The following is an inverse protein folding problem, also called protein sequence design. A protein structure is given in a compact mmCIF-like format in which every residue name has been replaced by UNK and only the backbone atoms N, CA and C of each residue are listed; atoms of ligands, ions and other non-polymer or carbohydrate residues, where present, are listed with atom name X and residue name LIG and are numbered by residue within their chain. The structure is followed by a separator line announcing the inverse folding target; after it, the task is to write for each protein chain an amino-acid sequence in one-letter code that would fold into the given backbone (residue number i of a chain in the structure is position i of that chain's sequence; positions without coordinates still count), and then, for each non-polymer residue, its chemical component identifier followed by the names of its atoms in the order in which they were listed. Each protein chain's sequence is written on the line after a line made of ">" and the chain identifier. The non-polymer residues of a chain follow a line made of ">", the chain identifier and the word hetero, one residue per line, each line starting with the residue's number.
data_IF_796847254683
#
_entry.id   IF_796847254683
#
_cell.length_a   1.000
_cell.length_b   1.000
_cell.length_c   1.000
_cell.angle_alpha   90.00
_cell.angle_beta   90.00
_cell.angle_gamma   90.00
#
_symmetry.space_group_name_H-M   'P 1'
#
loop_
_entity.id
_entity.type
_entity.pdbx_description
1 polymer ?
#
# COMPACT_ATOMS: atom_id res chain seq x y z
N UNK A 1 19.01 -25.74 9.94
CA UNK A 1 19.08 -24.47 9.52
C UNK A 1 20.04 -24.15 8.54
N UNK A 2 19.64 -24.36 7.40
CA UNK A 2 20.76 -23.70 5.91
C UNK A 2 20.79 -22.40 5.92
N UNK A 3 22.08 -21.86 5.56
CA UNK A 3 22.09 -21.00 5.61
C UNK A 3 21.50 -19.66 4.50
N UNK A 4 21.24 -18.68 4.85
CA UNK A 4 20.69 -17.64 3.79
C UNK A 4 21.66 -18.09 2.57
N UNK A 5 21.42 -18.04 1.20
CA UNK A 5 22.89 -18.16 0.45
C UNK A 5 22.70 -16.94 0.02
N UNK A 6 23.94 -16.45 -0.09
CA UNK A 6 24.80 -15.29 -0.93
C UNK A 6 24.12 -14.92 -2.39
N UNK A 7 23.36 -14.50 -2.67
CA UNK A 7 22.84 -13.83 -3.79
C UNK A 7 23.93 -13.20 -4.92
N UNK A 8 24.81 -14.11 -5.68
CA UNK A 8 25.74 -13.04 -6.37
C UNK A 8 25.29 -12.43 -7.81
N UNK A 9 24.41 -11.05 -7.41
CA UNK A 9 23.80 -10.61 -8.01
C UNK A 9 24.66 -8.86 -7.94
N UNK A 10 24.82 -8.63 -9.39
CA UNK A 10 25.62 -7.25 -9.62
C UNK A 10 24.97 -5.82 -9.92
N UNK A 11 23.73 -6.15 -9.12
CA UNK A 11 22.84 -4.82 -8.81
C UNK A 11 22.01 -4.69 -9.71
N UNK A 12 20.88 -3.40 -9.26
CA UNK A 12 19.90 -3.43 -9.81
C UNK A 12 20.16 -2.07 -10.93
N UNK A 13 19.20 -2.22 -11.93
CA UNK A 13 18.90 -1.11 -12.61
C UNK A 13 17.82 -0.53 -12.35
N UNK A 14 17.63 1.05 -11.99
CA UNK A 14 16.62 1.95 -11.33
C UNK A 14 16.06 2.64 -12.43
N UNK A 15 14.84 2.93 -12.86
CA UNK A 15 14.28 3.60 -13.87
C UNK A 15 14.32 5.51 -13.08
N UNK A 16 14.55 6.18 -13.60
CA UNK A 16 14.79 7.65 -12.80
C UNK A 16 13.44 8.75 -13.21
N UNK A 17 12.48 7.67 -14.26
CA UNK A 17 10.95 8.28 -14.62
C UNK A 17 10.16 7.85 -13.75
N UNK A 18 10.30 6.41 -13.66
CA UNK A 18 9.13 5.90 -13.40
C UNK A 18 9.19 5.07 -12.19
N UNK A 19 10.55 5.25 -11.57
CA UNK A 19 10.61 4.15 -10.08
C UNK A 19 10.54 3.30 -10.40
N UNK A 20 10.26 2.35 -11.60
CA UNK A 20 10.40 0.49 -11.49
C UNK A 20 12.21 0.46 -11.43
N UNK A 21 12.21 -0.71 -11.03
CA UNK A 21 13.52 -1.29 -10.68
C UNK A 21 13.40 -2.36 -11.73
N UNK A 22 14.67 -2.79 -11.60
CA UNK A 22 15.73 -4.84 -12.58
C UNK A 22 16.62 -5.22 -11.61
N UNK A 23 16.70 -6.47 -10.88
CA UNK A 23 17.28 -7.07 -10.47
C UNK A 23 18.28 -7.81 -11.59
N UNK A 24 19.27 -7.32 -11.37
CA UNK A 24 20.40 -8.47 -12.49
C UNK A 24 20.51 -9.59 -12.06
N UNK A 25 20.12 -10.37 -12.86
CA UNK A 25 20.84 -12.02 -13.06
C UNK A 25 22.14 -12.15 -12.80
N UNK A 26 23.02 -12.83 -12.73
CA UNK A 26 23.87 -13.72 -13.24
C UNK A 26 24.68 -14.06 -14.08
N UNK A 27 25.81 -12.96 -14.28
CA UNK A 27 25.89 -12.98 -16.03
C UNK A 27 25.46 -11.72 -16.77
N UNK A 28 24.28 -11.07 -15.95
CA UNK A 28 23.96 -10.18 -16.99
C UNK A 28 24.29 -8.72 -16.53
N UNK A 29 24.99 -7.88 -17.56
CA UNK A 29 25.21 -6.45 -18.03
C UNK A 29 24.41 -5.44 -17.85
N UNK A 30 24.88 -4.52 -16.99
CA UNK A 30 23.54 -3.34 -17.14
C UNK A 30 23.55 -2.86 -18.10
N UNK A 31 24.43 -2.69 -18.98
CA UNK A 31 25.01 -2.20 -20.42
C UNK A 31 23.78 -3.10 -21.56
N UNK A 32 23.49 -4.32 -21.06
CA UNK A 32 22.59 -4.73 -21.96
C UNK A 32 21.06 -4.50 -21.71
N UNK A 33 20.77 -3.42 -21.17
CA UNK A 33 19.33 -3.22 -21.34
C UNK A 33 19.63 -1.47 -21.27
N UNK A 34 19.24 -1.04 -22.54
CA UNK A 34 19.03 0.37 -22.72
C UNK A 34 17.84 1.30 -22.53
N UNK A 35 16.79 1.15 -21.79
CA UNK A 35 15.46 1.99 -21.37
C UNK A 35 14.74 1.09 -20.78
N UNK A 36 13.65 1.64 -19.89
CA UNK A 36 12.20 1.09 -19.24
C UNK A 36 11.55 0.86 -20.48
N UNK A 37 10.88 -0.22 -19.46
CA UNK A 37 8.99 -0.01 -20.55
C UNK A 37 8.44 1.26 -20.74
N UNK A 38 8.81 1.98 -20.05
CA UNK A 38 7.75 3.32 -20.07
C UNK A 38 9.54 4.26 -20.77
N UNK A 39 10.06 3.55 -21.69
CA UNK A 39 11.16 4.52 -22.64
C UNK A 39 12.02 5.59 -21.56
N UNK A 40 12.39 5.21 -20.26
CA UNK A 40 13.03 5.74 -19.60
C UNK A 40 14.37 5.97 -19.39
N UNK A 41 14.85 6.53 -19.05
CA UNK A 41 16.43 6.14 -18.39
C UNK A 41 16.59 5.28 -17.34
N UNK A 42 17.72 4.03 -17.35
CA UNK A 42 18.08 3.39 -16.47
C UNK A 42 19.79 3.58 -15.83
N UNK A 43 19.44 3.90 -14.14
CA UNK A 43 20.81 3.78 -13.91
C UNK A 43 20.83 2.03 -12.96
N UNK A 44 22.40 2.16 -13.07
CA UNK A 44 22.98 0.73 -12.07
C UNK A 44 23.33 1.73 -10.91
N UNK A 45 22.71 0.76 -9.69
CA UNK A 45 23.38 0.41 -8.23
C UNK A 45 23.79 -1.17 -7.87
N UNK A 46 24.49 -0.68 -7.22
CA UNK A 46 25.27 -2.49 -6.35
C UNK A 46 23.96 -2.55 -5.54
N UNK A 47 23.33 -1.62 -4.67
CA UNK A 47 21.57 -1.83 -3.97
C UNK A 47 21.29 -0.73 -4.15
N UNK A 48 19.51 -1.49 -3.86
CA UNK A 48 18.53 -0.44 -3.76
C UNK A 48 18.89 0.67 -2.20
N UNK A 49 19.55 0.04 -1.47
CA UNK A 49 19.43 1.59 -0.33
C UNK A 49 20.35 2.46 -0.99
N UNK A 50 21.42 2.23 -1.68
CA UNK A 50 22.34 3.52 -2.59
C UNK A 50 21.58 3.95 -3.60
N UNK A 51 20.69 3.55 -4.19
CA UNK A 51 19.70 4.00 -5.15
C UNK A 51 18.80 4.82 -4.64
N UNK A 52 18.22 4.70 -3.36
CA UNK A 52 17.12 5.49 -2.62
C UNK A 52 17.86 6.62 -1.54
N UNK A 53 19.08 6.74 -1.42
CA UNK A 53 20.27 7.58 -0.83
C UNK A 53 20.46 8.61 -1.91
N UNK A 54 20.80 8.01 -2.91
CA UNK A 54 21.31 9.17 -4.22
C UNK A 54 19.95 10.24 -4.38
N UNK A 55 18.20 9.02 -4.29
CA UNK A 55 17.44 9.88 -4.92
C UNK A 55 16.78 10.81 -3.40
N UNK A 56 17.22 10.89 -2.32
CA UNK A 56 16.87 11.55 -1.42
C UNK A 56 18.25 12.98 -1.41
N UNK A 57 19.04 12.82 -1.51
CA UNK A 57 20.02 13.60 -1.66
C UNK A 57 19.72 15.07 -3.06
N UNK A 58 19.39 14.53 -3.71
CA UNK A 58 18.71 15.12 -4.64
C UNK A 58 17.42 15.89 -4.72
N UNK A 59 17.32 15.48 -4.26
CA UNK A 59 15.65 16.06 -3.38
C UNK A 59 16.00 17.31 -2.51
N UNK A 60 16.98 17.25 -1.82
CA UNK A 60 17.52 18.40 -1.31
C UNK A 60 18.15 19.26 -1.73
N UNK A 61 18.77 19.26 -3.12
CA UNK A 61 19.05 20.18 -3.87
C UNK A 61 18.03 21.21 -4.74
N UNK A 62 17.03 20.05 -4.97
CA UNK A 62 16.01 20.75 -5.84
C UNK A 62 14.91 21.41 -4.76
N UNK A 63 14.51 21.03 -3.99
CA UNK A 63 13.85 21.56 -2.51
C UNK A 63 14.05 22.97 -2.45
N UNK A 64 15.43 23.52 -2.31
CA UNK A 64 15.93 24.61 -2.35
C UNK A 64 15.94 25.44 -2.56
N UNK A 65 15.54 25.03 -4.30
CA UNK A 65 14.81 26.37 -5.42
C UNK A 65 13.41 26.85 -5.22
N UNK A 66 12.80 26.20 -4.43
CA UNK A 66 11.67 26.22 -4.02
C UNK A 66 11.54 27.11 -3.02
N UNK A 67 12.67 27.44 -1.98
CA UNK A 67 12.66 27.71 -0.95
C UNK A 67 13.46 29.38 -1.13
N UNK A 68 12.43 29.99 -2.03
CA UNK A 68 12.65 31.79 -1.89
C UNK A 68 10.74 32.69 -1.62
N UNK A 69 9.98 31.62 -1.36
CA UNK A 69 8.84 31.93 -0.63
C UNK A 69 8.32 30.99 0.43
N UNK A 70 8.23 31.04 1.86
CA UNK A 70 8.23 29.96 2.78
C UNK A 70 8.51 29.06 3.09
N UNK A 71 8.98 28.77 4.32
CA UNK A 71 9.92 27.87 4.64
C UNK A 71 8.82 26.91 5.40
N UNK A 72 8.38 26.18 4.77
CA UNK A 72 7.60 24.83 4.89
C UNK A 72 8.37 24.08 6.23
N UNK A 73 7.92 23.87 7.06
CA UNK A 73 8.62 23.29 8.28
C UNK A 73 8.10 21.67 8.18
N UNK A 74 9.07 20.54 8.25
CA UNK A 74 8.99 19.29 8.10
C UNK A 74 8.00 18.83 8.64
N UNK A 75 7.21 19.62 10.17
CA UNK A 75 6.59 19.16 10.94
C UNK A 75 5.36 19.88 9.92
N UNK A 76 4.60 20.45 9.23
CA UNK A 76 3.51 21.10 8.62
C UNK A 76 3.11 20.01 7.36
N UNK A 77 4.06 19.49 7.00
CA UNK A 77 4.47 18.39 5.66
C UNK A 77 3.42 16.90 6.82
N UNK A 78 4.12 16.65 7.72
CA UNK A 78 3.70 15.74 8.52
C UNK A 78 2.37 15.78 9.33
N UNK A 79 2.16 17.16 9.65
CA UNK A 79 0.49 17.28 10.38
C UNK A 79 -0.44 16.77 9.29
N UNK A 80 -0.10 17.27 7.94
CA UNK A 80 -1.08 17.68 6.67
C UNK A 80 -1.44 15.77 6.27
N UNK A 81 -0.62 15.15 6.22
CA UNK A 81 -0.60 13.88 5.77
C UNK A 81 -1.22 12.97 7.10
N UNK A 82 -0.85 13.18 8.24
CA UNK A 82 -1.57 12.58 9.54
C UNK A 82 -2.61 13.26 9.66
N UNK A 83 -3.55 13.79 9.22
CA UNK A 83 -4.67 14.24 9.30
C UNK A 83 -5.48 14.06 8.30
N UNK A 84 -4.97 13.82 6.92
CA UNK A 84 -6.03 12.99 5.67
C UNK A 84 -5.71 11.82 6.49
N UNK A 85 -4.97 10.74 6.49
CA UNK A 85 -5.29 9.34 7.03
C UNK A 85 -5.88 9.66 8.41
N UNK A 86 -5.88 10.58 9.19
CA UNK A 86 -7.50 10.14 10.43
C UNK A 86 -8.77 9.93 9.76
N UNK A 87 -8.92 11.16 9.05
CA UNK A 87 -10.11 11.01 8.39
C UNK A 87 -10.87 10.35 7.39
N UNK A 88 -9.88 9.95 7.30
CA UNK A 88 -10.32 8.51 6.12
C UNK A 88 -10.51 7.26 6.91
N UNK A 89 -9.19 7.13 7.90
CA UNK A 89 -9.62 5.79 8.80
C UNK A 89 -10.96 5.51 9.91
N UNK A 90 -11.57 6.90 9.84
CA UNK A 90 -12.60 7.28 10.70
C UNK A 90 -13.88 7.29 9.72
N UNK A 91 -13.99 7.73 8.59
CA UNK A 91 -15.11 7.11 7.64
C UNK A 91 -15.10 5.82 7.17
N UNK A 92 -13.60 5.00 7.32
CA UNK A 92 -13.93 3.59 7.16
C UNK A 92 -14.72 2.93 8.14
N UNK A 93 -14.23 3.30 9.08
CA UNK A 93 -15.18 2.77 10.86
C UNK A 93 -16.39 3.18 10.99
N UNK A 94 -16.41 4.14 10.52
CA UNK A 94 -18.50 4.66 10.45
C UNK A 94 -19.01 3.71 9.07
N UNK A 95 -18.73 3.92 7.91
CA UNK A 95 -19.26 2.80 7.27
C UNK A 95 -19.29 0.96 7.51
N UNK A 96 -18.22 0.64 8.45
CA UNK A 96 -18.13 -0.88 8.59
C UNK A 96 -19.36 -1.01 9.71
N UNK A 97 -19.12 0.29 10.51
CA UNK A 97 -20.92 -0.04 11.75
C UNK A 97 -22.21 0.06 11.14
N UNK A 98 -22.15 0.81 9.88
CA UNK A 98 -23.30 0.49 9.08
C UNK A 98 -23.80 -0.93 8.67
N UNK A 99 -22.33 -1.23 8.00
CA UNK A 99 -22.72 -2.67 7.43
C UNK A 99 -23.29 -3.91 8.43
N UNK A 100 -22.31 -3.56 9.69
CA UNK A 100 -22.71 -4.67 10.96
C UNK A 100 -24.16 -4.49 11.43
N UNK A 101 -24.44 -3.20 12.11
CA UNK A 101 -26.03 -3.32 12.10
C UNK A 101 -27.20 -3.72 10.89
N UNK A 102 -27.08 -3.66 9.55
CA UNK A 102 -27.83 -3.97 8.64
C UNK A 102 -27.44 -5.42 8.65
N UNK A 103 -26.66 -6.59 9.00
CA UNK A 103 -26.59 -7.75 9.13
C UNK A 103 -27.46 -7.94 10.08
N UNK A 104 -26.89 -7.77 11.68
CA UNK A 104 -27.95 -8.03 12.76
C UNK A 104 -29.48 -8.05 12.43
N UNK A 105 -30.17 -6.88 12.45
CA UNK A 105 -31.66 -6.54 11.77
C UNK A 105 -31.84 -7.67 11.00
N UNK A 106 -31.39 -8.19 10.09
CA UNK A 106 -32.37 -9.54 8.95
C UNK A 106 -32.13 -10.64 9.32
N UNK A 107 -30.84 -10.86 10.67
CA UNK A 107 -30.66 -12.24 11.32
C UNK A 107 -31.47 -12.38 12.14
N UNK A 108 -31.95 -11.32 12.94
CA UNK A 108 -33.05 -12.16 14.24
C UNK A 108 -34.28 -11.70 13.79
N UNK A 109 -34.89 -10.64 12.87
CA UNK A 109 -36.00 -11.53 11.88
C UNK A 109 -36.44 -12.86 11.66
N UNK A 110 -35.11 -13.43 10.95
CA UNK A 110 -35.34 -14.76 10.57
C UNK A 110 -35.76 -15.64 11.68
N UNK A 111 -34.76 -15.56 12.62
CA UNK A 111 -34.83 -16.47 13.27
C UNK A 111 -35.97 -16.53 14.40
N UNK A 112 -36.63 -15.34 14.17
CA UNK A 112 -37.90 -14.99 15.44
C UNK A 112 -39.33 -15.42 13.94
N UNK A 113 -39.08 -15.41 12.83
CA UNK A 113 -40.49 -15.90 12.24
C UNK A 113 -40.48 -17.38 11.62
N UNK A 114 -38.95 -18.22 11.43
CA UNK A 114 -38.67 -19.33 11.97
C UNK A 114 -39.24 -20.23 13.37
N UNK A 115 -39.10 -19.42 14.45
CA UNK A 115 -39.63 -20.43 15.87
C UNK A 115 -41.12 -20.17 15.62
N UNK A 116 -41.49 -19.06 14.97
CA UNK A 116 -43.41 -19.12 15.00
C UNK A 116 -43.37 -20.09 14.30
N UNK A 117 -43.10 -20.50 13.19
CA UNK A 117 -42.71 -21.37 12.12
C UNK A 117 -43.10 -22.98 12.10
N UNK A 118 -42.26 -23.56 13.58
CA UNK A 118 -41.92 -24.53 14.09
C UNK A 118 -43.03 -24.65 15.20
N UNK A 119 -43.12 -23.90 16.09
CA UNK A 119 -44.56 -23.86 16.95
C UNK A 119 -45.95 -24.23 16.03
N UNK A 120 -46.72 -23.70 15.24
CA UNK A 120 -47.75 -23.97 14.47
C UNK A 120 -47.58 -25.73 14.04
N UNK A 121 -46.44 -26.17 13.36
CA UNK A 121 -46.05 -27.13 12.80
C UNK A 121 -46.13 -28.03 13.80
N UNK A 122 -46.05 -27.71 15.06
CA UNK A 122 -46.00 -29.06 16.15
C UNK A 122 -47.90 -28.62 16.92
N UNK A 123 -48.37 -27.40 16.66
CA UNK A 123 -49.78 -27.71 17.20
C UNK A 123 -50.63 -28.41 16.08
N UNK A 124 -49.93 -28.33 14.72
CA UNK A 124 -50.92 -29.42 13.84
C UNK A 124 -50.73 -30.90 14.33
N UNK A 125 -49.27 -31.20 14.38
CA UNK A 125 -49.37 -32.37 14.53
C UNK A 125 -49.79 -33.22 15.92
N UNK A 126 -50.43 -32.45 16.98
CA UNK A 126 -50.86 -32.37 17.99
C UNK A 126 -52.48 -33.17 18.29
N UNK A 127 -52.69 -32.10 16.82
CA UNK A 127 -54.40 -32.63 16.67
C UNK A 127 -54.70 -33.52 15.58
#
# INVERSE_FOLDING_TARGET
>A
MPKAGKSDSKGYLVCEECGGYYKLKKGESPSDFVSCECGGSLQHYDSLEEAYTEKLQKVDETTNRTSKEGEITLENLLEKDYDNAQNFISTVQDKREEIKTHRTSRGSNYILISIVIIIILLIILIF
#
